data_IF_934100109436
#
_entry.id   IF_934100109436
#
_cell.length_a   1.000
_cell.length_b   1.000
_cell.length_c   1.000
_cell.angle_alpha   90.00
_cell.angle_beta   90.00
_cell.angle_gamma   90.00
#
_symmetry.space_group_name_H-M   'P 1'
#
loop_
_entity.id
_entity.type
_entity.pdbx_description
1 polymer ?
#
# COMPACT_ATOMS: atom_id res chain seq x y z
N UNK A 1 -1.43 -0.20 15.36
CA UNK A 1 -2.04 0.26 15.29
C UNK A 1 -3.12 -0.97 14.41
N UNK A 2 -4.46 -1.62 14.65
CA UNK A 2 -4.86 -2.11 13.28
C UNK A 2 -5.05 -1.52 11.98
N UNK A 3 -5.13 -1.99 11.13
CA UNK A 3 -5.37 -1.49 9.36
C UNK A 3 -6.79 -1.12 9.61
N UNK A 4 -7.00 -0.65 8.30
CA UNK A 4 -8.59 -0.44 7.79
C UNK A 4 -8.98 -1.55 7.63
N UNK A 5 -10.33 -1.71 8.02
CA UNK A 5 -10.93 -3.06 6.72
C UNK A 5 -11.40 -2.68 5.59
N UNK A 6 -11.38 -3.45 5.10
CA UNK A 6 -11.37 -3.21 2.93
C UNK A 6 -12.94 -4.29 2.98
N UNK A 7 -13.86 -3.52 2.51
CA UNK A 7 -15.34 -4.32 2.35
C UNK A 7 -14.90 -3.90 0.62
N UNK A 8 -15.03 -5.22 -0.22
CA UNK A 8 -15.03 -4.71 -1.60
C UNK A 8 -16.43 -5.23 -2.06
N UNK A 9 -16.75 -4.57 -3.29
CA UNK A 9 -18.29 -4.94 -3.90
C UNK A 9 -18.08 -6.29 -4.42
N UNK A 10 -19.23 -7.20 -4.40
CA UNK A 10 -19.29 -8.61 -5.19
C UNK A 10 -19.30 -8.09 -6.85
N UNK A 11 -19.87 -7.27 -7.25
CA UNK A 11 -19.23 -7.14 -8.89
C UNK A 11 -18.24 -6.31 -9.13
N UNK A 12 -17.23 -6.34 -8.44
CA UNK A 12 -16.08 -5.93 -8.48
C UNK A 12 -15.06 -6.42 -9.31
N UNK A 13 -15.05 -8.07 -9.14
CA UNK A 13 -14.15 -9.28 -9.75
C UNK A 13 -14.50 -9.13 -11.33
N UNK A 14 -16.03 -9.25 -11.62
CA UNK A 14 -16.50 -9.19 -12.76
C UNK A 14 -16.02 -7.98 -14.23
N UNK A 15 -16.20 -6.86 -13.05
CA UNK A 15 -15.49 -5.57 -13.79
C UNK A 15 -14.15 -5.57 -14.09
N UNK A 16 -13.04 -6.21 -13.14
CA UNK A 16 -11.77 -6.58 -13.35
C UNK A 16 -11.11 -7.41 -13.90
N UNK A 17 -12.02 -8.50 -14.40
CA UNK A 17 -11.09 -9.54 -14.70
C UNK A 17 -10.84 -9.39 -16.59
N UNK A 18 -11.54 -8.43 -17.04
CA UNK A 18 -11.27 -8.25 -18.50
C UNK A 18 -9.90 -7.07 -18.44
N UNK A 19 -9.83 -6.72 -17.57
CA UNK A 19 -9.00 -5.60 -18.14
C UNK A 19 -7.47 -6.07 -17.25
N UNK A 20 -6.26 -5.92 -17.97
CA UNK A 20 -4.97 -6.32 -18.30
C UNK A 20 -4.42 -6.25 -16.41
N UNK A 21 -3.62 -7.38 -17.04
CA UNK A 21 -2.87 -7.45 -15.46
C UNK A 21 -2.41 -6.56 -14.73
N UNK A 22 -1.32 -5.50 -15.78
CA UNK A 22 -0.77 -4.43 -15.10
C UNK A 22 -1.93 -3.63 -14.26
N UNK A 23 -3.01 -3.30 -14.84
CA UNK A 23 -4.21 -2.56 -14.02
C UNK A 23 -4.93 -3.10 -12.92
N UNK A 24 -5.15 -4.29 -13.00
CA UNK A 24 -5.33 -5.37 -11.98
C UNK A 24 -4.65 -5.23 -10.33
N UNK A 25 -3.53 -5.86 -10.87
CA UNK A 25 -1.89 -5.38 -10.08
C UNK A 25 -1.96 -4.38 -9.25
N UNK A 26 -2.16 -3.26 -9.88
CA UNK A 26 -2.18 -1.48 -9.56
C UNK A 26 -3.11 -1.75 -8.46
N UNK A 27 -4.35 -1.55 -9.27
CA UNK A 27 -5.54 -1.33 -8.00
C UNK A 27 -5.47 -2.83 -6.64
N UNK A 28 -4.93 -3.91 -6.94
CA UNK A 28 -4.73 -4.79 -5.74
C UNK A 28 -3.72 -4.18 -4.96
N UNK A 29 -2.33 -3.40 -5.43
CA UNK A 29 -1.69 -2.93 -4.70
C UNK A 29 -2.06 -1.97 -3.84
N UNK A 30 -3.19 -0.62 -4.79
CA UNK A 30 -3.91 0.30 -4.39
C UNK A 30 -4.75 -0.42 -2.88
N UNK A 31 -5.52 -1.17 -2.59
CA UNK A 31 -6.57 -1.95 -2.44
C UNK A 31 -5.68 -2.53 -0.26
N UNK A 32 -4.29 -3.22 -1.03
CA UNK A 32 -3.27 -3.26 0.44
C UNK A 32 -2.85 -2.03 1.16
N UNK A 33 -2.71 -0.55 0.27
CA UNK A 33 -1.93 0.20 1.09
C UNK A 33 -3.61 1.40 1.47
N UNK A 34 -5.22 0.91 0.80
CA UNK A 34 -6.10 1.31 1.70
C UNK A 34 -6.27 1.10 3.07
N UNK A 35 -5.66 -0.69 3.06
CA UNK A 35 -6.19 -1.43 4.26
C UNK A 35 -5.05 -0.92 5.44
N UNK A 36 -4.00 -1.33 4.84
CA UNK A 36 -2.69 -0.34 5.76
C UNK A 36 -2.57 0.65 6.53
N UNK A 37 -3.27 1.94 6.02
CA UNK A 37 -2.84 3.55 6.23
C UNK A 37 -4.14 4.04 6.00
N UNK A 38 -5.44 3.54 5.14
CA UNK A 38 -6.51 3.94 4.88
C UNK A 38 -6.71 4.81 3.87
N UNK A 39 -5.55 5.19 3.11
CA UNK A 39 -5.21 6.12 1.97
C UNK A 39 -4.26 5.68 0.72
N UNK A 40 -4.06 5.93 -0.08
CA UNK A 40 -3.33 5.96 -1.31
C UNK A 40 -2.41 7.35 -1.94
N UNK A 41 -1.46 6.86 -2.34
CA UNK A 41 -0.10 8.40 -2.81
C UNK A 41 -1.18 9.26 -3.16
N UNK A 42 -1.80 8.98 -4.76
CA UNK A 42 -2.44 9.86 -5.29
C UNK A 42 -3.88 9.59 -5.22
N UNK A 43 -5.01 10.37 -5.32
CA UNK A 43 -6.54 10.60 -4.93
C UNK A 43 -6.67 11.31 -5.59
N UNK A 44 -7.65 10.93 -6.27
CA UNK A 44 -8.97 12.36 -7.16
C UNK A 44 -9.94 12.23 -6.58
N UNK A 45 -10.52 13.35 -6.14
CA UNK A 45 -12.05 13.36 -5.77
C UNK A 45 -12.55 13.54 -7.39
N UNK A 46 -14.45 13.19 -6.76
CA UNK A 46 -14.87 13.29 -7.83
C UNK A 46 -16.41 14.45 -7.45
N UNK A 47 -17.50 15.03 -8.13
CA UNK A 47 -17.75 16.19 -8.17
C UNK A 47 -19.70 15.11 -9.21
N UNK A 48 -20.57 15.79 -8.70
CA UNK A 48 -21.73 15.71 -9.09
C UNK A 48 -22.89 14.38 -8.23
N UNK A 49 -22.87 13.45 -9.17
CA UNK A 49 -23.44 12.48 -8.19
C UNK A 49 -22.60 11.52 -8.08
N UNK A 50 -21.58 11.20 -8.13
CA UNK A 50 -20.39 10.75 -7.58
C UNK A 50 -19.38 11.61 -6.30
N UNK A 51 -20.16 12.48 -6.16
CA UNK A 51 -19.65 13.18 -4.83
C UNK A 51 -19.44 12.51 -3.47
N UNK A 52 -18.22 12.67 -2.76
CA UNK A 52 -17.58 12.22 -1.65
C UNK A 52 -16.80 10.76 -2.57
N UNK A 53 -16.96 10.51 -3.51
CA UNK A 53 -16.42 9.07 -3.75
C UNK A 53 -14.69 9.43 -4.45
N UNK A 54 -13.62 8.46 -4.13
CA UNK A 54 -12.44 8.73 -4.59
C UNK A 54 -11.75 7.68 -5.41
N UNK A 55 -11.10 8.59 -6.48
CA UNK A 55 -10.57 7.46 -7.74
C UNK A 55 -9.06 7.78 -7.45
N UNK A 56 -8.14 6.17 -7.35
CA UNK A 56 -7.05 6.07 -7.45
C UNK A 56 -6.37 5.75 -8.27
N UNK A 57 -5.63 6.52 -9.42
CA UNK A 57 -4.99 6.23 -10.57
C UNK A 57 -4.46 4.75 -11.05
N UNK A 58 -5.02 3.58 -11.73
CA UNK A 58 -4.34 2.20 -11.63
C UNK A 58 -3.61 2.19 -12.78
N UNK A 59 -4.33 3.37 -14.08
CA UNK A 59 -3.21 2.93 -15.73
C UNK A 59 -3.34 4.71 -15.63
N UNK A 60 -2.26 5.50 -15.51
CA UNK A 60 -2.13 6.80 -16.07
C UNK A 60 -3.22 7.31 -15.52
N UNK A 61 -4.13 8.27 -16.64
CA UNK A 61 -5.45 8.99 -16.52
C UNK A 61 -6.42 8.12 -16.77
N UNK A 62 -6.47 7.04 -17.30
CA UNK A 62 -7.83 6.27 -18.24
C UNK A 62 -8.32 5.98 -17.44
N UNK A 63 -7.32 4.86 -15.83
CA UNK A 63 -8.30 3.76 -15.10
C UNK A 63 -8.40 4.27 -13.78
N UNK A 64 -9.32 4.38 -12.88
CA UNK A 64 -9.48 4.63 -11.58
C UNK A 64 -9.82 3.54 -10.77
N UNK A 65 -9.23 3.13 -9.53
CA UNK A 65 -9.63 2.33 -8.36
C UNK A 65 -10.96 3.39 -8.10
N UNK A 66 -12.34 3.01 -7.68
CA UNK A 66 -12.54 4.02 -7.02
C UNK A 66 -13.60 2.90 -5.39
N UNK A 67 -13.15 4.21 -4.64
CA UNK A 67 -13.23 3.45 -3.43
C UNK A 67 -14.03 4.75 -2.55
N UNK A 68 -14.50 4.56 -1.15
CA UNK A 68 -14.99 5.87 -0.37
C UNK A 68 -15.02 5.24 0.97
N UNK A 69 -14.60 5.77 2.03
CA UNK A 69 -14.48 5.72 3.45
C UNK A 69 -16.22 5.14 4.01
N UNK A 70 -16.66 3.97 4.77
CA UNK A 70 -17.96 4.15 5.18
C UNK A 70 -18.12 5.29 5.68
N UNK A 71 -18.07 5.81 6.49
CA UNK A 71 -18.01 6.92 7.01
C UNK A 71 -18.80 8.41 5.94
N UNK A 72 -18.03 8.09 4.51
CA UNK A 72 -18.31 9.46 3.96
C UNK A 72 -19.64 8.84 3.34
N UNK A 73 -19.90 7.59 3.58
CA UNK A 73 -20.90 7.25 2.32
C UNK A 73 -22.34 7.19 2.47
N UNK A 74 -23.10 6.84 2.12
CA UNK A 74 -24.75 7.06 2.66
C UNK A 74 -25.06 5.23 3.36
N UNK A 75 -24.15 5.12 3.48
CA UNK A 75 -24.60 3.52 4.27
C UNK A 75 -23.67 3.93 6.05
N UNK A 76 -23.37 5.12 6.16
CA UNK A 76 -22.09 5.00 7.36
C UNK A 76 -22.72 4.51 8.62
N UNK A 77 -24.76 4.69 8.57
CA UNK A 77 -24.97 4.06 9.57
C UNK A 77 -25.17 2.64 9.95
N UNK A 78 -24.55 1.53 8.21
CA UNK A 78 -25.06 0.43 8.56
C UNK A 78 -24.22 -0.47 9.42
N UNK A 79 -23.24 0.14 10.39
CA UNK A 79 -22.29 -0.51 10.78
C UNK A 79 -22.54 0.19 12.20
N UNK A 80 -22.77 -0.47 13.56
CA UNK A 80 -22.87 0.06 14.82
C UNK A 80 -21.69 0.30 15.52
N UNK A 81 -20.09 -0.23 14.47
CA UNK A 81 -18.93 -0.13 15.27
C UNK A 81 -18.36 -0.19 13.70
N UNK A 82 -16.77 0.46 13.73
CA UNK A 82 -16.05 0.45 13.30
C UNK A 82 -16.18 1.14 11.67
N UNK A 83 -17.48 2.11 11.01
CA UNK A 83 -17.48 2.84 10.23
C UNK A 83 -16.06 3.96 9.82
N UNK A 84 -15.56 4.45 10.61
CA UNK A 84 -14.64 5.58 10.36
C UNK A 84 -12.86 4.65 10.15
N UNK A 85 -13.35 3.03 10.38
CA UNK A 85 -11.92 2.23 10.21
C UNK A 85 -12.09 1.46 9.09
N UNK A 86 -13.61 1.67 8.09
CA UNK A 86 -13.75 0.72 7.17
C UNK A 86 -13.63 1.51 5.63
N UNK A 87 -13.18 1.04 4.67
CA UNK A 87 -13.51 1.48 3.59
C UNK A 87 -13.80 0.58 2.42
N UNK A 88 -14.77 1.05 1.69
CA UNK A 88 -15.90 0.40 0.51
C UNK A 88 -14.79 0.38 -0.35
N UNK A 89 -14.30 -0.69 -1.50
CA UNK A 89 -13.67 -0.64 -2.60
C UNK A 89 -14.67 -1.07 -3.67
N UNK A 90 -15.47 -0.30 -4.46
CA UNK A 90 -16.53 -0.70 -5.74
C UNK A 90 -16.31 -1.14 -7.10
N UNK A 91 -14.84 -0.35 -7.47
CA UNK A 91 -14.95 -1.03 -9.31
C UNK A 91 -13.59 -0.61 -9.72
N UNK A 92 -13.12 -0.90 -10.64
CA UNK A 92 -12.43 -0.52 -11.54
C UNK A 92 -13.25 0.14 -12.43
N UNK A 93 -12.34 1.59 -12.88
CA UNK A 93 -13.71 1.92 -13.81
C UNK A 93 -12.62 3.25 -15.22
N UNK A 94 -12.80 3.41 -16.18
CA UNK A 94 -12.50 3.86 -16.92
C UNK A 94 -13.07 5.50 -16.85
N UNK A 95 -11.92 6.79 -17.40
CA UNK A 95 -12.16 7.88 -16.99
C UNK A 95 -13.39 8.85 -17.41
N UNK A 96 -14.21 8.04 -19.02
CA UNK A 96 -15.19 8.49 -19.48
C UNK A 96 -16.65 8.04 -18.35
N UNK A 97 -16.46 7.20 -17.77
CA UNK A 97 -17.47 6.38 -16.65
C UNK A 97 -17.39 7.26 -15.60
N UNK A 98 -16.66 8.38 -15.36
CA UNK A 98 -16.92 9.02 -14.09
C UNK A 98 -17.99 9.80 -13.53
N UNK A 99 -18.96 10.30 -14.74
CA UNK A 99 -20.56 10.42 -14.33
C UNK A 99 -21.48 9.51 -13.59
N UNK A 100 -21.19 8.33 -14.64
CA UNK A 100 -21.74 7.38 -14.52
C UNK A 100 -22.02 6.59 -13.12
N UNK A 101 -23.69 6.75 -12.26
CA UNK A 101 -23.71 7.44 -11.02
C UNK A 101 -23.03 5.78 -10.24
N UNK A 102 -22.73 6.03 -9.06
CA UNK A 102 -22.71 4.97 -8.25
C UNK A 102 -24.19 4.52 -6.96
N UNK A 103 -24.83 3.89 -7.55
CA UNK A 103 -25.66 3.75 -6.50
C UNK A 103 -25.31 2.53 -5.78
N UNK A 104 -25.37 2.36 -3.96
CA UNK A 104 -25.05 2.50 -3.26
C UNK A 104 -26.29 1.88 -2.27
N UNK A 105 -26.74 0.62 -2.54
CA UNK A 105 -28.06 0.21 -1.91
C UNK A 105 -27.79 -0.68 -0.27
N UNK A 106 -26.76 -1.32 -0.23
CA UNK A 106 -26.44 -2.16 0.84
C UNK A 106 -25.24 -2.55 0.96
N UNK A 107 -25.01 -2.30 2.60
CA UNK A 107 -23.95 -3.00 2.98
C UNK A 107 -23.51 -4.37 2.76
N UNK A 108 -24.43 -5.09 2.56
CA UNK A 108 -24.61 -6.53 2.06
C UNK A 108 -24.07 -6.90 0.93
N UNK A 109 -24.11 -5.94 0.14
CA UNK A 109 -23.61 -6.27 -1.44
C UNK A 109 -21.95 -6.07 -1.33
N UNK A 110 -21.30 -5.78 -0.43
CA UNK A 110 -20.05 -5.84 0.16
C UNK A 110 -19.34 -7.18 0.66
N UNK A 111 -18.12 -7.47 0.35
CA UNK A 111 -17.76 -8.82 1.04
C UNK A 111 -16.35 -8.41 1.83
N UNK A 112 -15.76 -8.17 2.97
CA UNK A 112 -14.75 -8.30 3.57
C UNK A 112 -13.44 -8.96 3.45
N UNK A 113 -12.39 -8.47 2.66
CA UNK A 113 -11.15 -8.47 2.35
C UNK A 113 -10.38 -8.90 3.14
N UNK A 114 -9.68 -9.88 3.48
CA UNK A 114 -8.56 -9.88 4.28
C UNK A 114 -7.36 -9.52 3.62
N UNK A 115 -6.70 -8.29 4.56
CA UNK A 115 -5.69 -7.76 3.68
C UNK A 115 -4.37 -8.87 2.96
N UNK A 116 -4.29 -9.86 3.76
CA UNK A 116 -3.22 -10.94 3.59
C UNK A 116 -3.19 -12.05 2.85
N UNK A 117 -4.48 -11.67 1.87
CA UNK A 117 -5.27 -12.32 1.02
C UNK A 117 -4.70 -11.90 -0.92
N UNK A 118 -4.12 -10.68 -0.61
CA UNK A 118 -3.73 -9.78 -1.38
C UNK A 118 -2.24 -9.75 -1.80
N UNK A 119 -2.08 -10.54 -3.22
CA UNK A 119 -0.64 -10.04 -3.63
C UNK A 119 -0.73 -9.89 -4.94
N UNK A 120 -0.52 -8.27 -5.21
CA UNK A 120 -0.44 -8.03 -6.54
C UNK A 120 0.87 -7.84 -7.29
N UNK A 121 1.50 -8.95 -6.56
CA UNK A 121 2.77 -9.30 -7.52
C UNK A 121 2.43 -9.87 -8.91
N UNK A 122 3.33 -9.89 -9.62
CA UNK A 122 3.87 -10.78 -11.11
C UNK A 122 3.94 -11.99 -10.69
N UNK A 123 4.38 -13.00 -11.59
CA UNK A 123 4.60 -14.53 -11.37
C UNK A 123 6.43 -14.28 -11.45
N UNK A 124 6.76 -13.51 -12.05
CA UNK A 124 8.50 -13.24 -11.81
C UNK A 124 8.47 -12.80 -11.03
N UNK A 125 7.96 -11.72 -9.74
CA UNK A 125 8.37 -11.27 -8.97
C UNK A 125 7.81 -12.28 -7.33
N UNK A 126 7.31 -13.43 -7.69
CA UNK A 126 6.56 -14.58 -6.63
C UNK A 126 8.46 -15.40 -6.80
N UNK A 127 8.99 -16.09 -8.13
CA UNK A 127 9.62 -16.34 -8.24
C UNK A 127 11.27 -16.57 -7.58
N UNK A 128 11.50 -14.85 -6.99
CA UNK A 128 12.53 -14.81 -6.05
C UNK A 128 12.43 -15.95 -4.90
N UNK A 129 11.37 -15.54 -4.28
CA UNK A 129 11.21 -16.62 -2.98
C UNK A 129 11.84 -17.98 -3.41
N UNK A 130 11.07 -18.37 -3.96
CA UNK A 130 11.54 -19.93 -4.45
C UNK A 130 12.90 -20.20 -4.61
N UNK A 131 13.70 -19.15 -4.89
CA UNK A 131 15.08 -19.07 -5.73
C UNK A 131 15.76 -19.11 -4.25
N UNK A 132 15.29 -18.75 -3.12
CA UNK A 132 15.92 -17.79 -2.29
C UNK A 132 15.62 -19.28 -0.82
N UNK A 133 14.54 -19.74 -0.92
CA UNK A 133 14.34 -21.10 0.04
C UNK A 133 15.26 -22.66 -0.68
N UNK A 134 16.17 -22.67 -1.78
CA UNK A 134 16.15 -23.71 -1.74
C UNK A 134 18.22 -24.12 -1.66
N UNK A 135 18.37 -22.82 -1.33
CA UNK A 135 19.84 -22.76 -1.24
C UNK A 135 20.37 -22.09 0.90
N UNK A 136 21.56 -23.18 1.32
CA UNK A 136 22.34 -22.42 2.30
C UNK A 136 22.45 -21.09 2.30
N UNK A 137 23.04 -20.51 1.56
CA UNK A 137 22.75 -18.93 0.50
C UNK A 137 22.92 -18.99 -0.38
N UNK A 138 21.43 -17.81 -0.57
CA UNK A 138 21.02 -17.13 -1.85
C UNK A 138 21.38 -15.90 -2.41
N UNK A 139 22.15 -15.43 -3.27
CA UNK A 139 22.26 -14.13 -3.65
C UNK A 139 21.10 -14.37 -4.83
N UNK A 140 20.53 -13.49 -4.24
CA UNK A 140 19.07 -12.61 -5.92
C UNK A 140 19.16 -11.41 -5.31
N UNK A 141 18.92 -10.45 -6.84
CA UNK A 141 18.85 -9.22 -7.28
C UNK A 141 17.49 -8.91 -7.92
N UNK A 142 16.39 -7.91 -7.73
CA UNK A 142 15.36 -7.64 -8.02
C UNK A 142 15.81 -6.13 -8.72
N UNK A 143 15.59 -6.59 -10.55
CA UNK A 143 15.91 -5.24 -11.26
C UNK A 143 14.76 -4.69 -12.00
N UNK A 144 14.94 -3.79 -11.92
CA UNK A 144 13.36 -3.35 -13.00
C UNK A 144 13.27 -1.57 -13.23
N UNK A 145 12.42 -0.94 -14.30
CA UNK A 145 12.36 0.39 -14.66
C UNK A 145 11.73 1.03 -13.50
N UNK A 146 11.44 2.70 -13.08
CA UNK A 146 10.83 3.42 -12.28
C UNK A 146 9.48 3.03 -12.37
N UNK A 147 8.77 2.84 -11.42
CA UNK A 147 7.32 2.02 -10.72
C UNK A 147 7.64 0.51 -11.87
N UNK A 148 8.05 -0.10 -11.49
CA UNK A 148 7.92 -1.67 -11.68
C UNK A 148 8.04 -2.74 -10.59
N UNK A 149 7.46 -1.96 -9.63
CA UNK A 149 6.83 -2.69 -8.36
C UNK A 149 8.13 -3.23 -7.75
N UNK A 150 9.24 -2.89 -7.70
CA UNK A 150 10.96 -3.39 -7.37
C UNK A 150 10.69 -3.63 -5.33
N UNK A 151 10.04 -2.45 -5.03
CA UNK A 151 9.51 -2.27 -3.55
C UNK A 151 8.53 -2.69 -3.23
N UNK A 152 7.60 -3.57 -3.78
CA UNK A 152 6.57 -4.15 -3.83
C UNK A 152 7.19 -5.96 -3.72
N UNK A 153 7.87 -6.52 -4.53
CA UNK A 153 8.29 -7.34 -4.77
C UNK A 153 9.69 -8.06 -3.45
N UNK A 154 10.03 -7.14 -3.03
CA UNK A 154 10.89 -6.95 -1.87
C UNK A 154 10.17 -6.68 -0.20
N UNK A 155 8.74 -6.23 -0.27
CA UNK A 155 7.97 -5.85 0.94
C UNK A 155 7.20 -7.88 1.02
N UNK A 156 6.83 -7.92 -0.44
CA UNK A 156 6.47 -9.49 -0.11
C UNK A 156 7.85 -10.51 0.02
N UNK A 157 8.99 -10.58 -0.36
CA UNK A 157 9.82 -11.40 -0.55
C UNK A 157 9.98 -11.35 0.87
N UNK A 158 9.55 -10.46 1.85
CA UNK A 158 10.21 -10.25 2.96
C UNK A 158 9.27 -11.09 4.38
N UNK A 159 7.80 -11.14 4.05
CA UNK A 159 6.48 -11.49 4.11
C UNK A 159 6.79 -12.91 4.48
N UNK A 160 7.14 -13.44 3.05
CA UNK A 160 7.09 -14.71 2.72
C UNK A 160 8.08 -15.70 3.82
N UNK A 161 9.38 -14.96 3.35
CA UNK A 161 10.57 -15.09 4.17
C UNK A 161 10.19 -15.29 5.92
N UNK A 162 9.53 -14.33 6.03
CA UNK A 162 9.31 -14.46 7.47
C UNK A 162 8.44 -15.03 8.07
N UNK A 163 7.66 -15.48 7.08
CA UNK A 163 6.38 -16.37 7.19
C UNK A 163 7.03 -18.44 6.83
N UNK A 164 7.77 -18.63 6.58
CA UNK A 164 8.97 -19.83 6.84
C UNK A 164 9.78 -19.92 7.91
N UNK A 165 9.07 -20.97 8.65
CA UNK A 165 9.84 -21.28 9.90
C UNK A 165 10.94 -21.54 10.12
N UNK A 166 11.72 -21.57 9.48
CA UNK A 166 13.27 -21.39 9.52
C UNK A 166 14.15 -20.36 9.73
N UNK A 167 13.35 -19.35 9.52
CA UNK A 167 14.43 -17.76 10.00
C UNK A 167 14.22 -17.13 10.84
N UNK A 168 14.80 -17.45 11.76
CA UNK A 168 14.37 -16.87 13.21
C UNK A 168 14.80 -14.85 13.35
N UNK A 169 15.91 -15.03 12.40
CA UNK A 169 15.83 -13.33 12.28
C UNK A 169 16.04 -12.55 10.57
N UNK A 170 15.45 -11.44 10.68
CA UNK A 170 15.42 -11.05 9.50
C UNK A 170 15.23 -9.81 9.24
N UNK A 171 16.61 -9.37 8.48
CA UNK A 171 17.17 -7.87 8.22
C UNK A 171 16.66 -7.23 7.57
N UNK A 172 16.07 -6.27 7.52
CA UNK A 172 15.33 -5.45 6.18
C UNK A 172 15.82 -4.44 6.76
N UNK A 173 16.94 -3.68 5.30
CA UNK A 173 17.49 -2.38 5.53
C UNK A 173 17.22 -1.68 4.17
N UNK A 174 16.64 -0.32 4.58
CA UNK A 174 16.29 0.81 3.64
C UNK A 174 16.89 2.05 4.41
N UNK A 175 16.70 2.98 3.41
CA UNK A 175 17.46 4.29 3.33
C UNK A 175 16.77 5.69 4.00
N UNK A 176 15.30 5.63 3.89
CA UNK A 176 14.93 6.61 4.79
C UNK A 176 13.81 6.21 5.77
N UNK A 177 13.57 6.81 7.10
CA UNK A 177 12.61 6.98 8.21
C UNK A 177 11.13 6.36 7.60
N UNK A 178 10.96 7.34 6.49
CA UNK A 178 9.59 6.87 5.91
C UNK A 178 9.64 5.71 4.95
N UNK A 179 10.53 5.27 4.61
CA UNK A 179 10.72 3.74 3.71
C UNK A 179 10.60 2.83 5.16
N UNK A 180 11.39 3.11 6.20
CA UNK A 180 11.43 1.64 7.38
C UNK A 180 9.61 1.93 7.84
N UNK A 181 9.01 3.38 8.29
CA UNK A 181 7.86 3.29 8.95
C UNK A 181 6.72 2.22 7.22
N UNK A 182 6.56 3.15 6.18
CA UNK A 182 6.62 2.37 5.30
C UNK A 182 6.40 0.53 5.15
N UNK A 183 7.22 -0.13 5.51
CA UNK A 183 7.78 -1.43 5.38
C UNK A 183 7.16 -1.90 6.14
N UNK A 184 7.29 -1.47 8.05
CA UNK A 184 6.69 -1.80 8.96
C UNK A 184 5.37 -2.05 9.10
N UNK A 185 4.25 -0.40 8.83
CA UNK A 185 3.03 -0.76 8.78
C UNK A 185 2.60 -1.78 7.20
N UNK A 186 3.56 -2.16 6.56
CA UNK A 186 2.73 -3.31 5.61
C UNK A 186 2.72 -4.57 6.02
N UNK A 187 4.14 -5.21 7.00
CA UNK A 187 4.47 -6.30 7.79
C UNK A 187 3.41 -6.62 8.64
N UNK A 188 2.88 -5.60 9.64
CA UNK A 188 2.51 -5.43 10.62
C UNK A 188 0.76 -5.54 10.47
N UNK A 189 0.62 -4.96 8.80
CA UNK A 189 -0.93 -5.52 8.49
C UNK A 189 -0.75 -6.96 7.70
N UNK A 190 0.24 -7.50 7.24
CA UNK A 190 0.11 -8.53 6.26
C UNK A 190 0.77 -9.75 7.20
N UNK A 191 1.52 -9.63 8.52
CA UNK A 191 2.23 -11.20 8.71
C UNK A 191 2.33 -10.35 10.06
N UNK A 192 1.13 -9.78 10.97
CA UNK A 192 1.41 -9.66 12.29
C UNK A 192 1.76 -10.50 13.70
N UNK A 193 1.70 -11.79 13.54
CA UNK A 193 2.25 -12.94 14.01
C UNK A 193 3.58 -12.68 13.94
N UNK A 194 4.71 -12.15 13.30
CA UNK A 194 5.90 -12.08 12.88
C UNK A 194 6.49 -10.98 13.43
N UNK A 195 5.80 -9.92 14.34
CA UNK A 195 6.10 -8.88 15.09
C UNK A 195 7.40 -9.03 15.79
N UNK A 196 8.44 -8.66 15.71
CA UNK A 196 9.69 -8.75 16.60
C UNK A 196 10.28 -9.90 15.63
N UNK A 197 10.25 -10.96 14.52
CA UNK A 197 11.22 -11.45 13.85
C UNK A 197 11.99 -10.72 13.22
N UNK A 198 11.46 -9.72 12.71
CA UNK A 198 11.95 -8.73 11.09
C UNK A 198 12.60 -7.26 11.50
N UNK A 199 13.65 -7.38 12.26
CA UNK A 199 14.11 -6.01 11.98
C UNK A 199 14.75 -4.91 11.42
N UNK A 200 13.46 -3.95 11.30
CA UNK A 200 13.89 -2.84 10.10
C UNK A 200 14.60 -1.46 10.70
N UNK A 201 15.95 -1.24 9.78
CA UNK A 201 16.52 -0.41 10.03
C UNK A 201 17.00 0.37 8.64
N UNK A 202 17.08 1.68 8.80
CA UNK A 202 17.73 2.67 7.85
C UNK A 202 19.07 2.26 8.00
N UNK A 203 20.15 2.17 6.47
CA UNK A 203 21.26 2.07 6.19
C UNK A 203 21.84 2.96 7.76
N UNK A 204 21.43 4.30 7.83
CA UNK A 204 22.63 5.13 8.96
C UNK A 204 22.02 4.60 10.51
N UNK A 205 20.96 3.90 11.25
CA UNK A 205 20.43 3.24 12.22
C UNK A 205 21.45 2.17 12.36
N UNK A 206 21.75 1.42 11.37
CA UNK A 206 22.53 -0.19 11.13
C UNK A 206 23.84 0.27 11.18
N UNK A 207 24.51 1.27 10.68
CA UNK A 207 25.91 1.23 10.95
C UNK A 207 25.81 2.24 12.38
N UNK A 208 25.22 2.99 12.64
CA UNK A 208 25.40 3.48 14.21
C UNK A 208 25.30 2.38 15.31
N UNK A 209 24.50 1.38 15.33
CA UNK A 209 24.70 0.37 16.20
C UNK A 209 25.65 -1.06 15.66
N UNK A 210 26.28 -0.65 14.82
CA UNK A 210 27.17 -1.53 14.15
C UNK A 210 28.81 -0.52 15.00
N UNK A 211 28.62 0.75 14.92
CA UNK A 211 30.34 1.46 15.31
C UNK A 211 29.83 1.80 16.22
N UNK A 212 28.75 1.89 16.74
CA UNK A 212 28.85 2.78 17.93
C UNK A 212 29.32 4.32 17.97
N UNK A 213 29.40 4.93 16.62
CA UNK A 213 30.01 6.19 16.56
C UNK A 213 28.66 6.93 16.13
N UNK A 214 28.64 8.21 16.53
CA UNK A 214 27.47 9.30 16.26
C UNK A 214 27.29 9.21 14.75
N UNK A 215 26.66 8.80 13.95
CA UNK A 215 26.17 9.01 12.73
C UNK A 215 25.37 10.34 12.07
N UNK A 216 25.66 10.80 10.96
CA UNK A 216 25.27 12.11 10.59
C UNK A 216 24.07 11.94 10.08
N UNK A 217 22.99 13.16 10.87
CA UNK A 217 21.54 13.31 10.82
C UNK A 217 21.12 13.41 8.92
N UNK A 218 19.88 12.79 8.95
CA UNK A 218 19.72 12.32 8.08
C UNK A 218 19.55 13.63 7.17
N UNK A 219 20.39 13.55 5.66
CA UNK A 219 20.57 14.99 4.98
C UNK A 219 19.45 15.17 4.28
N UNK A 220 18.89 14.64 4.07
CA UNK A 220 16.76 15.35 3.43
C UNK A 220 16.02 15.46 5.07
N UNK A 221 16.19 15.34 5.75
CA UNK A 221 15.87 15.72 7.54
C UNK A 221 15.72 17.12 7.29
N UNK A 222 17.12 18.25 6.58
CA UNK A 222 17.28 19.67 6.19
C UNK A 222 16.78 19.67 5.57
N UNK A 223 15.98 19.08 4.42
CA UNK A 223 15.12 19.19 3.37
C UNK A 223 13.96 19.87 3.41
N UNK A 224 13.69 18.92 4.50
CA UNK A 224 12.10 19.99 4.70
C UNK A 224 12.00 20.85 5.68
N UNK A 225 12.60 21.20 6.35
CA UNK A 225 13.32 22.15 7.06
C UNK A 225 13.79 23.49 6.11
N UNK A 226 14.18 23.29 5.08
CA UNK A 226 14.50 24.20 3.88
C UNK A 226 13.02 24.37 3.04
N UNK A 227 12.25 23.46 2.97
CA UNK A 227 10.86 23.30 2.22
C UNK A 227 9.98 24.60 2.76
N UNK A 228 10.65 24.30 4.69
CA UNK A 228 9.68 25.12 5.63
C UNK A 228 9.83 26.22 5.53
N UNK A 229 11.50 26.92 4.89
CA UNK A 229 12.12 28.13 5.09
C UNK A 229 11.53 28.64 3.90
N UNK A 230 11.50 28.10 2.27
CA UNK A 230 11.53 28.12 1.37
C UNK A 230 9.62 29.01 0.98
N UNK A 231 8.57 28.50 1.70
CA UNK A 231 7.62 28.10 1.83
C UNK A 231 6.92 29.42 2.56
N UNK A 232 8.14 29.76 3.25
CA UNK A 232 7.82 31.00 4.97
C UNK A 232 8.56 32.60 3.98
N UNK A 233 9.06 32.76 2.98
CA UNK A 233 9.66 33.45 2.14
C UNK A 233 8.15 34.40 1.75
N UNK A 234 8.44 35.68 2.09
CA UNK A 234 7.21 36.64 1.95
C UNK A 234 7.70 36.93 -0.41
N UNK A 235 6.53 36.07 -0.91
CA UNK A 235 6.93 36.60 -2.15
C UNK A 235 7.42 38.17 -2.92
N UNK A 236 8.45 38.16 -3.12
CA UNK A 236 9.24 39.13 -3.36
C UNK A 236 8.38 39.66 -4.70
N UNK A 237 7.96 40.74 -4.24
CA UNK A 237 7.54 42.31 -4.70
C UNK A 237 8.11 42.93 -6.30
#
# INVERSE_FOLDING_TARGET
MSGYRLLKHRQYERTAEHLPDSIRRKAEWAQVLLGTRGRTPNVKTTSGYNARWRRTPVQGYHYYLWWIPLSESQLAGSLSNGAGQTILVYSIRHHDETDDPIDLASIDDFEEIALTALDPRFDEQRAVGRHVDGAETALATVKGLPGSGKTISLFYLVRDLALQSNLQHLLYVTYTSRLKRAARDFLAAQAPEMEGRVHIRTLTELEKEITGLPTYVDPLGELADFQRYLDRQPAST
#
